data_IF_801105932090
#
_entry.id   IF_801105932090
#
_cell.length_a   1.000
_cell.length_b   1.000
_cell.length_c   1.000
_cell.angle_alpha   90.00
_cell.angle_beta   90.00
_cell.angle_gamma   90.00
#
_symmetry.space_group_name_H-M   'P 1'
#
loop_
_entity.id
_entity.type
_entity.pdbx_description
1 polymer ?
#
# COMPACT_ATOMS: atom_id res chain seq x y z
N UNK A 1 21.23 10.26 -26.29
CA UNK A 1 21.96 10.35 -24.96
C UNK A 1 23.15 9.46 -25.03
N UNK A 2 24.04 10.41 -24.09
CA UNK A 2 25.13 9.87 -23.62
C UNK A 2 24.69 8.90 -22.70
N UNK A 3 25.70 7.66 -22.51
CA UNK A 3 25.69 6.64 -21.80
C UNK A 3 26.67 6.88 -20.68
N UNK A 4 25.70 6.80 -19.13
CA UNK A 4 27.06 6.88 -18.35
C UNK A 4 27.06 7.63 -16.84
N UNK A 5 26.21 8.89 -16.79
CA UNK A 5 26.14 10.00 -16.22
C UNK A 5 24.74 9.32 -15.26
N UNK A 6 25.53 9.08 -13.70
CA UNK A 6 24.45 8.60 -12.80
C UNK A 6 23.63 9.82 -12.30
N UNK A 7 22.88 10.27 -12.24
CA UNK A 7 22.18 11.44 -12.09
C UNK A 7 21.82 10.96 -10.44
N UNK A 8 21.57 12.19 -10.26
CA UNK A 8 21.14 12.72 -8.46
C UNK A 8 20.28 13.41 -7.97
N UNK A 9 19.19 12.98 -7.37
CA UNK A 9 18.44 13.72 -6.50
C UNK A 9 19.12 13.85 -4.94
N UNK A 10 19.16 15.16 -4.88
CA UNK A 10 19.07 15.44 -3.13
C UNK A 10 18.37 16.03 -2.56
N UNK A 11 17.96 15.56 -1.62
CA UNK A 11 16.87 15.73 -0.49
C UNK A 11 17.50 16.33 0.77
N UNK A 12 16.48 16.94 1.52
CA UNK A 12 16.81 17.62 2.98
C UNK A 12 17.82 16.28 4.06
N UNK A 13 17.84 15.44 3.70
CA UNK A 13 17.96 14.26 4.54
C UNK A 13 18.25 13.10 3.68
N UNK A 14 17.98 12.68 2.67
CA UNK A 14 18.74 11.59 1.69
C UNK A 14 19.42 12.23 0.27
N UNK A 15 19.76 11.44 -0.21
CA UNK A 15 20.72 11.13 -1.58
C UNK A 15 20.39 10.18 -2.57
N UNK A 16 19.35 10.22 -3.19
CA UNK A 16 19.22 9.47 -4.30
C UNK A 16 20.05 9.33 -5.35
N UNK A 17 20.44 7.77 -5.83
CA UNK A 17 21.20 7.91 -7.16
C UNK A 17 20.32 7.41 -8.18
N UNK A 18 20.19 7.77 -9.23
CA UNK A 18 19.13 7.25 -9.77
C UNK A 18 20.08 6.73 -10.91
N UNK A 19 19.44 5.09 -11.14
CA UNK A 19 20.52 4.74 -12.45
C UNK A 19 19.22 3.80 -13.30
N UNK A 20 19.28 4.03 -14.85
CA UNK A 20 18.13 3.12 -15.38
C UNK A 20 18.91 1.91 -15.47
N UNK A 21 18.19 0.99 -15.54
CA UNK A 21 18.01 -0.61 -15.76
C UNK A 21 18.51 -0.65 -16.58
N UNK A 22 19.90 -1.71 -17.30
CA UNK A 22 20.12 -2.04 -18.84
C UNK A 22 20.12 -3.71 -18.00
N UNK A 23 20.35 -4.57 -19.09
CA UNK A 23 20.90 -6.00 -18.85
C UNK A 23 22.33 -6.16 -17.83
N UNK A 24 23.02 -5.83 -17.64
CA UNK A 24 23.62 -5.63 -17.14
C UNK A 24 24.06 -4.98 -15.27
N UNK A 25 23.11 -4.05 -15.27
CA UNK A 25 22.58 -3.54 -14.06
C UNK A 25 22.08 -4.47 -12.83
N UNK A 26 20.85 -5.10 -13.59
CA UNK A 26 20.14 -5.75 -13.41
C UNK A 26 21.09 -7.44 -13.02
N UNK A 27 22.16 -7.28 -13.30
CA UNK A 27 22.55 -8.60 -12.57
C UNK A 27 23.66 -8.40 -11.14
N UNK A 28 23.55 -7.20 -11.45
CA UNK A 28 24.51 -6.21 -9.59
C UNK A 28 23.60 -5.96 -8.47
N UNK A 29 22.50 -6.03 -8.96
CA UNK A 29 21.53 -5.77 -7.99
C UNK A 29 21.31 -7.03 -7.38
N UNK A 30 21.26 -8.34 -8.19
CA UNK A 30 20.80 -9.26 -7.61
C UNK A 30 21.97 -9.87 -6.33
N UNK A 31 23.07 -9.05 -6.50
CA UNK A 31 24.10 -9.43 -5.72
C UNK A 31 23.78 -9.10 -4.15
N UNK A 32 23.77 -7.50 -4.59
CA UNK A 32 23.40 -6.59 -3.29
C UNK A 32 22.21 -6.67 -2.89
N UNK A 33 21.14 -7.41 -3.24
CA UNK A 33 20.19 -7.83 -2.75
C UNK A 33 20.37 -9.03 -1.45
N UNK A 34 20.96 -9.92 -1.86
CA UNK A 34 21.35 -10.70 -0.98
C UNK A 34 22.08 -10.27 0.17
N UNK A 35 23.21 -9.71 0.04
CA UNK A 35 24.20 -9.34 1.00
C UNK A 35 23.40 -8.06 2.28
N UNK A 36 22.31 -7.27 1.33
CA UNK A 36 21.46 -6.23 2.14
C UNK A 36 20.43 -6.87 3.23
N UNK A 37 19.82 -7.93 3.20
CA UNK A 37 18.87 -8.10 4.27
C UNK A 37 19.80 -8.53 5.41
N UNK A 38 20.65 -8.73 5.67
CA UNK A 38 21.43 -8.97 7.17
C UNK A 38 21.77 -7.95 7.84
N UNK A 39 21.83 -6.44 7.19
CA UNK A 39 22.65 -5.18 8.02
C UNK A 39 22.12 -3.51 7.31
N UNK A 40 20.55 -3.78 8.07
CA UNK A 40 20.57 -2.34 8.10
C UNK A 40 20.18 -1.45 9.30
N UNK A 41 21.60 -1.28 9.02
CA UNK A 41 21.94 0.32 10.52
C UNK A 41 21.64 1.37 10.74
N UNK A 42 20.77 1.89 11.44
CA UNK A 42 19.91 3.26 11.50
C UNK A 42 20.89 4.58 11.40
N UNK A 43 22.25 4.38 11.13
CA UNK A 43 23.05 5.71 11.94
C UNK A 43 23.87 6.16 10.38
N UNK A 44 23.82 6.48 9.48
CA UNK A 44 24.51 6.80 8.27
C UNK A 44 23.35 7.19 7.61
N UNK A 45 23.35 8.40 6.35
CA UNK A 45 22.83 8.58 5.63
C UNK A 45 22.81 7.91 4.68
N UNK A 46 22.15 6.93 4.23
CA UNK A 46 21.92 5.50 3.27
C UNK A 46 21.65 6.43 1.64
N UNK A 47 23.11 6.09 0.98
CA UNK A 47 22.90 6.26 -0.51
C UNK A 47 22.09 5.89 -1.22
N UNK A 48 20.64 5.86 -0.80
CA UNK A 48 19.18 5.55 -1.68
C UNK A 48 19.83 5.66 -3.40
N UNK A 49 19.42 4.03 -3.92
CA UNK A 49 19.47 3.67 -5.21
C UNK A 49 17.80 3.63 -5.32
N UNK A 50 17.75 4.29 -7.23
CA UNK A 50 16.58 4.55 -7.09
C UNK A 50 16.73 3.71 -8.67
N UNK A 51 16.11 2.79 -9.00
CA UNK A 51 16.75 1.96 -10.63
C UNK A 51 15.53 2.10 -10.82
N UNK A 52 15.28 2.39 -12.73
CA UNK A 52 14.67 3.13 -13.25
C UNK A 52 14.23 2.02 -14.37
N UNK A 53 13.07 1.12 -14.45
CA UNK A 53 12.84 0.43 -15.72
C UNK A 53 11.69 1.10 -16.27
N UNK A 54 12.11 1.49 -17.37
CA UNK A 54 11.38 1.95 -18.54
C UNK A 54 10.46 0.83 -19.65
N UNK A 55 11.06 0.09 -20.04
CA UNK A 55 10.62 -0.87 -21.17
C UNK A 55 10.00 -2.11 -20.67
N UNK A 56 10.05 -2.48 -19.27
CA UNK A 56 9.98 -3.45 -18.57
C UNK A 56 9.37 -3.63 -17.18
N UNK A 57 8.71 -4.12 -16.71
CA UNK A 57 8.95 -4.64 -14.90
C UNK A 57 10.23 -5.20 -14.48
N UNK A 58 10.03 -4.80 -12.77
CA UNK A 58 11.26 -5.41 -12.64
C UNK A 58 10.92 -7.11 -12.42
N UNK A 59 11.89 -7.74 -12.27
CA UNK A 59 11.61 -9.43 -12.10
C UNK A 59 11.60 -9.56 -10.92
N UNK A 60 10.90 -10.55 -10.02
CA UNK A 60 10.32 -11.30 -9.08
C UNK A 60 12.48 -11.19 -8.33
N UNK A 61 13.31 -11.36 -8.40
CA UNK A 61 14.71 -11.64 -8.20
C UNK A 61 14.93 -10.19 -7.93
N UNK A 62 14.58 -8.66 -8.38
CA UNK A 62 15.18 -7.70 -8.26
C UNK A 62 13.83 -7.20 -7.30
N UNK A 63 12.57 -7.76 -7.25
CA UNK A 63 11.62 -7.08 -6.09
C UNK A 63 11.15 -8.56 -5.47
N UNK A 64 11.38 -9.30 -4.60
CA UNK A 64 11.37 -10.81 -3.87
C UNK A 64 10.29 -10.48 -3.40
N UNK A 65 9.37 -9.35 -2.82
CA UNK A 65 8.45 -8.76 -2.02
C UNK A 65 7.39 -8.59 -2.77
N UNK A 66 7.30 -8.34 -3.82
CA UNK A 66 6.06 -7.17 -5.05
C UNK A 66 6.43 -7.89 -6.38
N UNK A 67 5.06 -9.09 -6.29
CA UNK A 67 5.15 -9.55 -7.81
C UNK A 67 4.45 -8.33 -8.89
N UNK A 68 5.30 -7.41 -9.81
CA UNK A 68 4.48 -7.05 -10.95
C UNK A 68 3.85 -7.76 -11.62
N UNK A 69 4.27 -8.64 -12.13
CA UNK A 69 3.25 -9.63 -13.34
C UNK A 69 1.59 -9.92 -12.52
N UNK A 70 2.00 -10.58 -11.24
CA UNK A 70 0.14 -11.13 -10.63
C UNK A 70 -0.15 -9.43 -10.41
N UNK A 71 0.28 -8.42 -9.76
CA UNK A 71 0.20 -6.84 -9.55
C UNK A 71 -0.92 -6.65 -10.69
N UNK A 72 -0.16 -6.20 -11.86
CA UNK A 72 -0.12 -5.58 -13.25
C UNK A 72 -1.33 -6.36 -14.11
N UNK A 73 -1.81 -7.75 -13.63
CA UNK A 73 -2.64 -9.12 -14.23
C UNK A 73 -3.51 -8.47 -13.70
N UNK A 74 -3.81 -8.86 -12.29
CA UNK A 74 -4.81 -8.48 -11.44
C UNK A 74 -5.59 -7.01 -11.62
N UNK A 75 -4.78 -6.02 -11.84
CA UNK A 75 -5.25 -4.48 -12.26
C UNK A 75 -5.86 -4.16 -13.49
N UNK A 76 -5.22 -5.24 -14.35
CA UNK A 76 -5.67 -5.12 -15.74
C UNK A 76 -7.30 -5.97 -15.68
N UNK A 77 -7.23 -7.21 -14.99
CA UNK A 77 -8.90 -7.85 -14.67
C UNK A 77 -9.41 -6.80 -13.93
N UNK A 78 -9.08 -5.85 -13.09
CA UNK A 78 -9.98 -5.46 -12.27
C UNK A 78 -10.77 -4.15 -13.02
N UNK A 79 -9.91 -3.12 -13.62
CA UNK A 79 -10.28 -2.59 -15.16
C UNK A 79 -11.11 -3.13 -15.35
N UNK A 80 -11.07 -4.10 -16.65
CA UNK A 80 -11.99 -4.84 -17.70
C UNK A 80 -13.49 -4.91 -17.03
N UNK A 81 -13.08 -5.00 -15.59
CA UNK A 81 -14.89 -5.49 -14.79
C UNK A 81 -15.27 -3.90 -14.05
N UNK A 82 -14.65 -2.48 -14.49
CA UNK A 82 -14.79 -1.42 -13.53
C UNK A 82 -15.82 -0.95 -14.81
N UNK A 83 -17.11 -0.28 -14.30
CA UNK A 83 -17.94 0.46 -15.38
C UNK A 83 -17.01 1.57 -15.57
N UNK A 84 -16.09 1.88 -15.35
CA UNK A 84 -15.46 3.32 -14.83
C UNK A 84 -13.86 3.43 -15.52
N UNK A 85 -13.38 3.83 -16.43
CA UNK A 85 -12.06 3.97 -17.24
C UNK A 85 -11.46 4.55 -16.29
N UNK A 86 -10.75 4.27 -15.32
CA UNK A 86 -8.96 4.45 -14.31
C UNK A 86 -7.87 4.54 -15.44
N UNK A 87 -7.98 5.92 -16.50
CA UNK A 87 -6.69 5.78 -16.70
C UNK A 87 -5.82 6.59 -15.99
N UNK A 88 -4.68 6.05 -15.91
CA UNK A 88 -3.74 6.93 -15.43
C UNK A 88 -2.97 6.33 -14.00
N UNK A 89 -3.66 5.46 -13.35
CA UNK A 89 -3.54 4.92 -11.82
C UNK A 89 -2.48 3.93 -11.34
N UNK A 90 -1.54 3.85 -10.78
CA UNK A 90 -0.12 2.84 -10.42
C UNK A 90 1.00 2.97 -11.25
N UNK A 91 1.89 3.73 -11.03
CA UNK A 91 3.19 4.43 -11.01
C UNK A 91 3.99 5.35 -10.61
N UNK A 92 5.16 5.87 -10.34
CA UNK A 92 6.28 5.44 -9.69
C UNK A 92 6.92 6.16 -8.03
N UNK A 93 7.93 6.31 -7.77
CA UNK A 93 8.62 7.22 -6.65
C UNK A 93 8.25 8.58 -5.99
N UNK A 94 7.88 8.47 -4.70
CA UNK A 94 8.28 9.78 -4.30
C UNK A 94 9.11 10.54 -3.77
N UNK A 95 9.32 11.93 -4.18
CA UNK A 95 9.90 12.91 -3.37
C UNK A 95 9.34 14.56 -3.29
N UNK A 96 8.78 15.30 -2.07
CA UNK A 96 8.30 16.56 -2.52
C UNK A 96 8.07 16.87 -3.48
N UNK A 97 9.37 17.30 -4.18
CA UNK A 97 9.60 18.10 -5.66
C UNK A 97 9.14 17.53 -6.38
N UNK A 98 9.42 16.21 -6.54
CA UNK A 98 8.77 15.41 -7.36
C UNK A 98 7.53 15.35 -7.70
N UNK A 99 5.90 15.62 -6.39
CA UNK A 99 5.33 15.36 -6.32
C UNK A 99 4.50 16.32 -7.29
N UNK A 100 4.40 17.37 -7.68
CA UNK A 100 3.64 17.88 -8.53
C UNK A 100 4.23 17.44 -9.92
N UNK A 101 4.69 16.97 -10.25
CA UNK A 101 4.88 16.13 -12.00
C UNK A 101 4.93 15.05 -11.60
N UNK A 102 4.01 14.14 -10.45
CA UNK A 102 3.39 13.33 -10.91
C UNK A 102 1.43 12.95 -11.32
N UNK A 103 1.70 11.95 -11.84
CA UNK A 103 0.00 11.91 -12.27
C UNK A 103 -0.64 11.54 -11.53
N UNK A 104 -2.01 11.98 -11.40
CA UNK A 104 -3.41 11.40 -10.68
C UNK A 104 -3.11 9.70 -10.59
N UNK A 105 -3.01 9.27 -9.35
CA UNK A 105 -2.99 7.45 -9.32
C UNK A 105 -1.53 7.18 -9.51
N UNK A 106 -0.83 7.92 -9.69
CA UNK A 106 0.90 7.72 -9.38
C UNK A 106 1.10 6.44 -7.63
N UNK A 107 1.65 5.69 -7.85
CA UNK A 107 1.24 4.77 -6.26
C UNK A 107 2.36 4.35 -6.10
N UNK A 108 3.08 4.39 -4.66
CA UNK A 108 4.72 3.80 -4.37
C UNK A 108 4.10 2.89 -3.18
N UNK A 109 4.60 1.95 -3.14
CA UNK A 109 4.38 0.58 -2.37
C UNK A 109 5.94 0.47 -1.37
N UNK A 110 6.04 0.21 -0.28
CA UNK A 110 7.01 0.05 0.05
C UNK A 110 6.63 -1.37 1.03
N UNK A 111 7.94 -2.54 1.09
CA UNK A 111 7.94 -3.64 1.91
C UNK A 111 8.08 -3.63 3.43
N UNK A 112 9.11 -2.70 3.57
CA UNK A 112 8.83 -1.66 5.03
C UNK A 112 9.18 -0.61 5.40
N UNK A 113 8.49 -0.01 6.20
CA UNK A 113 8.38 1.52 6.53
C UNK A 113 8.89 1.89 8.16
N UNK A 114 10.37 2.36 8.14
CA UNK A 114 11.04 2.44 9.12
C UNK A 114 10.71 3.84 9.76
N UNK A 115 10.19 4.74 9.70
CA UNK A 115 9.62 5.94 9.78
C UNK A 115 8.55 6.49 9.45
N UNK A 116 7.70 5.56 9.79
CA UNK A 116 5.97 5.58 9.98
C UNK A 116 5.51 7.15 10.43
N UNK A 117 4.69 7.17 10.04
CA UNK A 117 3.56 8.57 10.16
C UNK A 117 2.33 8.76 10.34
N UNK A 118 1.73 8.43 11.28
CA UNK A 118 0.74 8.45 11.92
C UNK A 118 -0.22 10.34 11.88
N UNK A 119 -1.35 9.85 12.31
CA UNK A 119 -1.98 11.22 12.31
C UNK A 119 -1.56 12.31 13.59
N UNK A 120 -1.05 13.43 13.77
CA UNK A 120 -0.83 14.25 14.88
C UNK A 120 0.57 14.18 15.30
N UNK A 121 1.14 13.46 14.43
CA UNK A 121 2.89 13.04 14.25
C UNK A 121 3.30 11.82 15.29
N UNK A 122 2.07 10.97 15.59
CA UNK A 122 2.39 9.82 16.10
C UNK A 122 3.07 9.21 15.19
N UNK A 123 3.68 8.02 15.78
CA UNK A 123 4.87 6.88 14.70
C UNK A 123 3.67 5.85 14.63
N UNK A 124 4.18 5.07 13.53
CA UNK A 124 3.24 4.16 13.35
C UNK A 124 3.93 2.65 12.80
N UNK A 125 4.01 1.69 13.88
CA UNK A 125 4.94 0.24 13.21
C UNK A 125 4.20 -0.25 12.43
N UNK A 126 4.81 -0.52 11.59
CA UNK A 126 4.58 -1.79 10.66
C UNK A 126 5.55 -2.68 10.55
N UNK A 127 5.64 -3.99 11.10
CA UNK A 127 6.46 -4.70 10.85
C UNK A 127 5.93 -5.69 9.61
N UNK A 128 6.81 -6.76 9.13
CA UNK A 128 6.59 -7.69 7.87
C UNK A 128 5.39 -8.20 7.50
N UNK A 129 4.90 -7.96 6.58
CA UNK A 129 3.14 -8.92 6.24
C UNK A 129 2.07 -7.27 6.43
N UNK A 130 2.59 -5.93 6.52
CA UNK A 130 1.46 -5.07 6.48
C UNK A 130 2.09 -5.01 4.75
N UNK A 131 0.85 -4.72 4.31
CA UNK A 131 0.51 -3.72 3.06
C UNK A 131 0.54 -2.28 2.93
N UNK A 132 1.92 -1.35 2.36
CA UNK A 132 2.09 -0.24 2.94
C UNK A 132 2.20 0.04 1.78
N UNK A 133 1.19 1.10 1.19
CA UNK A 133 1.24 1.96 -0.13
C UNK A 133 0.78 3.48 0.05
N UNK A 134 1.03 4.32 -1.08
CA UNK A 134 0.31 5.62 -0.84
C UNK A 134 -0.05 6.26 -2.34
N UNK A 135 -0.50 6.62 -2.53
CA UNK A 135 -1.21 7.28 -4.01
C UNK A 135 -1.27 8.47 -3.90
N UNK A 136 -0.75 8.86 -5.02
CA UNK A 136 -1.15 10.38 -5.13
C UNK A 136 -2.59 10.56 -6.00
N UNK A 137 -3.32 11.81 -5.65
CA UNK A 137 -4.32 12.05 -6.00
C UNK A 137 -4.19 14.00 -6.70
N UNK A 138 -4.19 14.08 -7.86
CA UNK A 138 -4.51 15.63 -7.56
C UNK A 138 -5.97 16.08 -7.56
N UNK A 139 -6.21 16.84 -6.43
CA UNK A 139 -7.74 17.67 -5.83
C UNK A 139 -7.09 19.01 -6.77
N UNK A 140 -8.18 19.48 -7.53
CA UNK A 140 -8.11 20.59 -7.90
C UNK A 140 -8.42 21.72 -6.50
N UNK A 141 -7.58 23.09 -6.13
CA UNK A 141 -8.00 23.90 -4.99
C UNK A 141 -9.79 24.20 -5.29
N UNK A 142 -9.98 24.73 -6.38
CA UNK A 142 -11.68 24.66 -6.04
C UNK A 142 -12.31 23.63 -5.43
N UNK A 143 -12.39 22.77 -5.76
CA UNK A 143 -12.94 21.85 -4.71
C UNK A 143 -12.61 20.99 -3.75
N UNK A 144 -11.46 21.85 -2.79
CA UNK A 144 -11.51 21.49 -1.30
C UNK A 144 -12.62 22.10 -0.77
N UNK A 145 -13.82 23.21 -0.42
CA UNK A 145 -14.10 22.81 0.16
C UNK A 145 -15.39 22.22 -0.29
N UNK A 146 -15.67 21.56 -1.37
CA UNK A 146 -16.81 20.45 -1.39
C UNK A 146 -16.00 18.64 -1.14
N UNK A 147 -14.90 18.46 -1.04
CA UNK A 147 -14.34 17.50 -1.14
C UNK A 147 -12.72 17.53 -0.29
N UNK A 148 -13.18 17.74 1.03
CA UNK A 148 -12.05 18.00 1.91
C UNK A 148 -11.47 16.82 1.81
N UNK A 149 -9.61 16.69 2.30
CA UNK A 149 -9.31 15.49 2.45
C UNK A 149 -9.53 14.54 3.49
N UNK A 150 -10.44 14.84 4.60
CA UNK A 150 -11.46 14.01 5.50
C UNK A 150 -12.39 13.37 4.35
N UNK A 151 -12.93 14.06 3.57
CA UNK A 151 -13.81 12.82 2.59
C UNK A 151 -13.33 12.05 1.81
N UNK A 152 -12.00 12.15 0.98
CA UNK A 152 -10.76 12.04 0.10
C UNK A 152 -10.83 10.22 1.20
N UNK A 153 -10.07 10.40 2.51
CA UNK A 153 -9.74 9.32 3.90
C UNK A 153 -10.91 8.72 3.86
N UNK A 154 -12.41 8.75 3.76
CA UNK A 154 -13.24 8.03 4.04
C UNK A 154 -13.58 7.40 2.71
N UNK A 155 -13.74 7.98 1.65
CA UNK A 155 -13.72 6.94 0.14
C UNK A 155 -12.43 6.42 0.27
N UNK A 156 -11.20 6.34 0.77
CA UNK A 156 -9.73 5.56 0.51
C UNK A 156 -10.36 4.96 1.54
N UNK A 157 -11.19 4.82 2.77
CA UNK A 157 -11.27 3.81 4.07
C UNK A 157 -12.34 2.73 3.46
N UNK A 158 -13.24 2.88 2.45
CA UNK A 158 -14.58 2.71 2.08
C UNK A 158 -13.95 1.33 0.93
N UNK A 159 -12.91 1.78 -0.02
CA UNK A 159 -12.36 1.33 -1.18
C UNK A 159 -11.61 0.14 -0.32
N UNK A 160 -10.79 0.31 1.28
CA UNK A 160 -9.47 -0.69 1.71
C UNK A 160 -10.88 -2.08 2.29
N UNK A 161 -12.39 -1.79 2.64
CA UNK A 161 -13.11 -2.33 3.27
C UNK A 161 -13.66 -3.18 2.14
N UNK A 162 -13.88 -2.52 1.01
CA UNK A 162 -14.48 -3.10 -0.25
C UNK A 162 -13.49 -4.33 -1.19
N UNK A 163 -12.17 -3.56 -1.02
CA UNK A 163 -10.71 -4.52 -1.48
C UNK A 163 -10.69 -5.94 -0.86
N UNK A 164 -11.31 -5.77 0.55
CA UNK A 164 -11.16 -6.75 1.73
C UNK A 164 -12.21 -8.00 1.25
N UNK A 165 -13.45 -7.06 1.34
CA UNK A 165 -14.51 -8.28 0.92
C UNK A 165 -14.41 -8.62 -0.44
N UNK A 166 -13.88 -8.20 -1.17
CA UNK A 166 -14.02 -8.85 -2.62
C UNK A 166 -12.92 -9.64 -2.99
N UNK A 167 -12.03 -9.95 -1.70
CA UNK A 167 -10.50 -10.42 -1.75
C UNK A 167 -10.73 -11.88 -2.65
N UNK A 168 -11.48 -12.39 -1.68
CA UNK A 168 -12.00 -14.08 -2.02
C UNK A 168 -12.82 -14.47 -1.20
N UNK A 169 -12.63 -15.93 -1.15
CA UNK A 169 -13.73 -16.88 -0.52
C UNK A 169 -13.63 -16.63 1.22
N UNK A 170 -14.45 -16.34 1.97
CA UNK A 170 -14.59 -15.74 3.66
C UNK A 170 -14.04 -14.46 3.83
N UNK A 171 -13.72 -14.00 3.23
CA UNK A 171 -13.23 -12.37 3.23
C UNK A 171 -14.19 -11.54 3.48
N UNK A 172 -15.25 -12.00 2.81
CA UNK A 172 -16.51 -11.22 3.11
C UNK A 172 -17.32 -11.20 3.88
N UNK A 173 -17.25 -12.52 5.06
CA UNK A 173 -18.06 -12.60 6.44
C UNK A 173 -16.78 -11.96 7.27
N UNK A 174 -15.29 -11.11 7.00
CA UNK A 174 -14.32 -10.47 8.31
C UNK A 174 -15.42 -9.50 8.55
N UNK A 175 -15.79 -9.25 9.68
CA UNK A 175 -15.95 -8.01 10.32
C UNK A 175 -15.35 -7.24 10.38
N UNK A 176 -14.98 -6.27 9.33
CA UNK A 176 -14.08 -4.78 9.21
C UNK A 176 -15.21 -3.89 9.54
N UNK A 177 -14.36 -2.76 10.29
CA UNK A 177 -14.75 -1.34 10.93
C UNK A 177 -13.84 -0.46 10.75
N UNK A 178 -14.34 0.51 10.78
CA UNK A 178 -13.79 2.18 10.32
C UNK A 178 -14.22 2.51 11.25
N UNK A 179 -12.87 3.06 12.45
CA UNK A 179 -12.93 3.72 13.37
C UNK A 179 -12.56 5.16 13.15
N UNK A 180 -13.35 6.00 13.12
CA UNK A 180 -13.24 7.45 12.67
C UNK A 180 -12.23 7.85 13.23
N UNK A 181 -11.34 8.92 12.64
CA UNK A 181 -11.76 9.21 11.53
C UNK A 181 -10.70 8.23 10.63
N UNK A 182 -10.07 7.60 10.50
CA UNK A 182 -8.90 6.88 9.71
C UNK A 182 -7.96 5.79 10.10
N UNK A 183 -8.60 4.53 11.04
CA UNK A 183 -8.63 3.38 11.50
C UNK A 183 -9.09 2.92 11.09
N UNK A 184 -8.48 1.53 10.57
CA UNK A 184 -9.17 0.33 10.34
C UNK A 184 -9.09 -0.82 11.26
N UNK A 185 -10.25 -1.73 11.70
CA UNK A 185 -10.17 -2.64 12.63
C UNK A 185 -10.87 -3.80 12.02
N UNK A 186 -10.17 -4.42 12.31
CA UNK A 186 -11.11 -6.25 12.68
C UNK A 186 -12.21 -6.37 13.95
N UNK A 187 -12.47 -7.77 14.42
CA UNK A 187 -12.80 -8.38 15.35
C UNK A 187 -11.71 -8.98 15.66
N UNK A 188 -11.14 -9.19 17.03
CA UNK A 188 -10.16 -9.70 18.09
C UNK A 188 -10.45 -11.08 17.71
N UNK A 189 -9.52 -11.57 17.01
CA UNK A 189 -9.86 -13.23 16.01
C UNK A 189 -9.85 -14.23 18.18
N UNK A 190 -9.06 -13.75 19.07
CA UNK A 190 -9.37 -14.34 20.39
C UNK A 190 -10.23 -14.06 21.29
N UNK A 191 -11.47 -13.23 20.55
CA UNK A 191 -12.93 -12.89 21.53
C UNK A 191 -13.90 -12.85 20.57
N UNK A 192 -13.97 -13.73 19.10
CA UNK A 192 -14.84 -13.76 18.33
C UNK A 192 -16.17 -13.69 18.89
N UNK A 193 -17.46 -13.09 18.89
CA UNK A 193 -18.57 -12.79 19.23
C UNK A 193 -18.95 -12.22 20.43
N UNK A 194 -17.60 -11.42 21.05
CA UNK A 194 -18.08 -10.36 22.24
C UNK A 194 -17.36 -9.13 21.45
N UNK A 195 -17.36 -8.74 20.43
CA UNK A 195 -18.05 -7.78 19.94
C UNK A 195 -16.23 -6.67 20.46
N UNK A 196 -15.32 -7.43 20.40
CA UNK A 196 -13.74 -6.42 20.77
C UNK A 196 -13.20 -6.62 19.64
N UNK A 197 -13.26 -4.69 19.35
CA UNK A 197 -12.30 -4.58 17.74
C UNK A 197 -10.38 -4.61 18.05
N UNK A 198 -9.78 -5.17 17.34
CA UNK A 198 -8.73 -4.51 17.12
C UNK A 198 -8.06 -3.81 16.07
N UNK A 199 -7.42 -2.48 16.30
CA UNK A 199 -6.94 -1.84 15.44
C UNK A 199 -5.62 -2.90 14.03
N UNK A 200 -6.06 -2.80 12.76
CA UNK A 200 -4.98 -3.48 12.16
C UNK A 200 -4.20 -2.87 10.98
N UNK A 201 -4.46 -1.07 10.99
CA UNK A 201 -4.62 -0.03 10.21
C UNK A 201 -4.89 1.49 10.20
N UNK A 202 -4.51 2.03 9.33
CA UNK A 202 -5.01 3.32 9.23
C UNK A 202 -4.58 3.77 7.78
N UNK A 203 -4.82 5.26 7.75
CA UNK A 203 -5.29 5.57 6.74
C UNK A 203 -4.93 6.82 7.01
N UNK A 204 -3.96 8.17 6.49
CA UNK A 204 -3.96 9.45 6.34
C UNK A 204 -3.60 10.16 5.12
N UNK A 205 -4.34 11.02 5.13
CA UNK A 205 -4.27 12.22 3.83
C UNK A 205 -3.77 12.94 4.41
N UNK A 206 -2.32 13.40 3.48
CA UNK A 206 -1.47 14.80 3.16
C UNK A 206 -1.65 15.30 2.33
N UNK A 207 -2.02 16.82 2.52
CA UNK A 207 -1.93 17.70 1.37
C UNK A 207 -0.57 18.21 1.16
N UNK A 208 -0.33 18.33 -0.35
CA UNK A 208 1.42 19.15 0.05
C UNK A 208 1.07 20.04 -1.48
N UNK A 209 1.73 21.30 -1.70
CA UNK A 209 2.14 22.17 -2.84
C UNK A 209 1.77 23.55 -2.11
N UNK A 210 2.36 24.70 -2.56
CA UNK A 210 2.07 26.01 -2.59
C UNK A 210 0.58 26.19 -2.95
N UNK A 211 -0.94 25.86 -2.54
CA UNK A 211 -1.73 26.44 -3.31
C UNK A 211 -3.05 25.37 -2.89
N UNK A 212 -2.66 23.61 -2.99
CA UNK A 212 -3.27 22.47 -1.96
C UNK A 212 -3.60 21.30 -3.51
N UNK A 213 -3.30 21.42 -4.45
CA UNK A 213 -3.32 20.73 -5.64
C UNK A 213 -2.81 18.77 -5.57
N UNK A 214 -2.63 18.66 -4.49
CA UNK A 214 -2.29 16.81 -4.53
C UNK A 214 -2.55 16.85 -3.08
N UNK A 215 -3.24 15.64 -3.05
CA UNK A 215 -3.49 14.63 -1.98
C UNK A 215 -2.55 13.40 -1.96
N UNK A 216 -1.90 13.16 -1.35
CA UNK A 216 -1.27 12.02 -0.41
C UNK A 216 -1.71 10.67 0.52
N UNK A 217 -2.41 9.97 -0.76
CA UNK A 217 -3.43 8.59 0.50
C UNK A 217 -2.63 7.85 0.58
N UNK A 218 -1.77 8.17 1.83
CA UNK A 218 -1.34 7.01 2.54
C UNK A 218 -2.23 5.42 3.27
N UNK A 219 -1.93 4.00 2.93
CA UNK A 219 -2.96 3.38 3.53
C UNK A 219 -1.75 2.25 4.19
N UNK A 220 -2.15 1.63 4.98
CA UNK A 220 -1.29 0.78 5.45
C UNK A 220 -2.10 -0.27 6.61
N UNK A 221 -2.05 -1.40 6.28
CA UNK A 221 -2.71 -2.29 7.40
C UNK A 221 -2.23 -4.05 7.36
N UNK A 222 -2.19 -4.05 8.18
CA UNK A 222 -1.61 -5.35 8.85
C UNK A 222 -2.26 -6.81 7.61
N UNK A 223 -2.00 -7.33 7.20
CA UNK A 223 -2.41 -8.32 6.24
C UNK A 223 -1.67 -9.98 6.34
N UNK A 224 -0.51 -9.97 7.27
CA UNK A 224 -0.28 -11.72 7.23
C UNK A 224 0.02 -11.60 8.65
N UNK A 225 0.59 -10.64 9.39
CA UNK A 225 1.76 -10.85 10.53
C UNK A 225 0.46 -11.06 11.70
N UNK A 226 -0.02 -11.67 12.68
CA UNK A 226 -0.57 -12.10 13.71
C UNK A 226 -0.28 -11.86 14.97
N UNK A 227 0.97 -10.86 15.03
CA UNK A 227 1.28 -10.24 16.37
C UNK A 227 1.95 -8.65 15.71
N UNK A 228 2.26 -8.51 16.95
CA UNK A 228 1.54 -7.75 18.44
C UNK A 228 -0.21 -7.99 18.23
N UNK A 229 -0.27 -7.46 17.36
CA UNK A 229 -2.23 -7.41 17.24
C UNK A 229 -2.89 -8.60 16.94
N UNK A 230 -3.09 -8.26 15.59
CA UNK A 230 -3.69 -9.53 14.61
C UNK A 230 -3.97 -9.46 12.90
N UNK A 231 -4.19 -9.84 11.99
CA UNK A 231 -4.08 -9.68 10.27
C UNK A 231 -5.49 -9.95 10.09
N UNK A 232 -5.20 -9.87 8.87
CA UNK A 232 -6.76 -9.76 8.00
C UNK A 232 -7.01 -11.20 7.84
N UNK A 233 -5.77 -11.88 7.33
CA UNK A 233 -5.50 -13.32 6.78
C UNK A 233 -5.74 -14.02 8.16
N UNK A 234 -5.15 -13.52 9.52
CA UNK A 234 -5.65 -14.18 10.92
C UNK A 234 -7.12 -14.17 11.56
N UNK A 235 -7.25 -13.16 10.81
CA UNK A 235 -9.21 -12.69 10.84
C UNK A 235 -10.28 -13.96 10.13
N UNK A 236 -9.35 -14.09 8.38
CA UNK A 236 -10.88 -14.98 7.77
C UNK A 236 -10.21 -16.51 8.26
N UNK A 237 -8.98 -16.86 8.47
CA UNK A 237 -8.84 -18.34 8.81
C UNK A 237 -9.63 -18.84 10.24
N UNK A 238 -9.76 -17.92 11.39
CA UNK A 238 -10.57 -18.07 12.59
C UNK A 238 -12.23 -18.05 11.65
N UNK A 239 -12.84 -17.26 10.60
CA UNK A 239 -13.76 -17.36 10.40
C UNK A 239 -14.55 -18.36 9.51
N UNK A 240 -12.93 -18.69 9.00
CA UNK A 240 -13.46 -20.01 7.80
C UNK A 240 -13.63 -21.08 9.02
N UNK A 241 -12.53 -21.53 9.76
CA UNK A 241 -13.05 -22.46 10.95
C UNK A 241 -14.04 -22.28 11.34
N UNK A 242 -14.76 -21.15 12.17
CA UNK A 242 -16.28 -21.62 13.21
C UNK A 242 -17.29 -21.79 12.23
N UNK A 243 -16.98 -21.27 11.05
CA UNK A 243 -18.16 -21.60 9.95
C UNK A 243 -18.15 -23.24 9.52
N UNK A 244 -17.08 -23.44 9.22
CA UNK A 244 -16.87 -24.97 9.03
C UNK A 244 -17.09 -25.90 10.28
N UNK A 245 -17.37 -25.40 11.61
CA UNK A 245 -17.43 -25.79 12.83
C UNK A 245 -18.67 -25.72 13.20
N UNK A 246 -19.58 -24.56 12.87
CA UNK A 246 -20.96 -24.14 13.17
C UNK A 246 -21.80 -24.64 12.65
N UNK A 247 -21.45 -24.90 11.08
CA UNK A 247 -23.14 -25.45 10.04
C UNK A 247 -22.39 -26.00 8.93
N UNK A 248 -22.30 -27.26 8.61
CA UNK A 248 -22.08 -27.83 7.59
C UNK A 248 -23.75 -27.25 7.06
N UNK A 249 -23.93 -26.83 5.55
CA UNK A 249 -24.72 -25.94 5.29
C UNK A 249 -25.63 -25.10 5.53
N UNK A 250 -25.24 -23.85 5.23
CA UNK A 250 -25.85 -22.75 5.05
C UNK A 250 -26.21 -22.56 3.67
N UNK A 251 -27.63 -23.19 3.58
CA UNK A 251 -27.68 -23.52 2.33
C UNK A 251 -27.73 -22.27 1.02
N UNK A 252 -26.95 -22.07 0.67
CA UNK A 252 -27.13 -20.61 -0.62
C UNK A 252 -28.41 -20.06 -1.03
N UNK A 253 -29.09 -19.36 -0.61
CA UNK A 253 -30.34 -19.49 -1.07
C UNK A 253 -30.12 -18.61 -2.63
N UNK A 254 -30.49 -19.95 -3.73
CA UNK A 254 -30.78 -19.26 -4.61
C UNK A 254 -32.20 -18.26 -4.88
N UNK A 255 -32.11 -17.26 -5.45
CA UNK A 255 -33.01 -16.23 -5.46
C UNK A 255 -33.47 -16.54 -6.99
N UNK A 256 -34.63 -15.93 -7.16
CA UNK A 256 -35.66 -16.91 -8.12
C UNK A 256 -35.14 -16.00 -9.41
#
# INVERSE_FOLDING_TARGET
MPRGQAEYIVDMKDTFRIETVTTETSVAMNEKNNESLAAFDQSRGSDLSIFIHVQDHPTHEETPFFDHNEFYSGLRQRRSTSPQQLDGFGSYIINHKLLHHLPTGFTVIATRQTQGRGRSSNFRLSPAGYLLFSVCVRHPVSLMRQAHPLFVQYLAAMGVVEAVKAYGEGYDDILVRLKWPNDIYVEDPATLGQSKFVKIGGILVQCSGDGKEYYLVGIGFNVTNAAPTTSINHSQAIYTRDATCAYPSRIRGTAP
#
